data_IF_197585231151
#
_entry.id   IF_197585231151
#
_cell.length_a   1.000
_cell.length_b   1.000
_cell.length_c   1.000
_cell.angle_alpha   90.00
_cell.angle_beta   90.00
_cell.angle_gamma   90.00
#
_symmetry.space_group_name_H-M   'P 1'
#
loop_
_entity.id
_entity.type
_entity.pdbx_description
1 polymer ?
#
# COMPACT_ATOMS: atom_id res chain seq x y z
N UNK A 1 -22.50 -9.91 -22.46
CA UNK A 1 -22.79 -10.82 -23.63
C UNK A 1 -23.20 -12.19 -23.12
N UNK A 2 -22.40 -13.05 -22.53
CA UNK A 2 -22.98 -14.39 -22.05
C UNK A 2 -24.46 -14.47 -21.56
N UNK A 3 -24.65 -13.50 -21.00
CA UNK A 3 -25.78 -13.32 -20.27
C UNK A 3 -27.04 -12.85 -21.23
N UNK A 4 -27.16 -12.44 -22.49
CA UNK A 4 -27.68 -12.21 -23.56
C UNK A 4 -27.63 -12.90 -24.79
N UNK A 5 -26.64 -13.92 -24.07
CA UNK A 5 -26.86 -15.55 -25.20
C UNK A 5 -26.02 -15.12 -26.23
N UNK A 6 -25.11 -14.00 -26.45
CA UNK A 6 -24.24 -13.53 -27.80
C UNK A 6 -23.15 -14.08 -27.11
N UNK A 7 -22.20 -14.08 -28.36
CA UNK A 7 -20.80 -15.09 -28.21
C UNK A 7 -19.98 -13.49 -28.96
N UNK A 8 -18.58 -13.49 -28.95
CA UNK A 8 -17.44 -12.74 -29.92
C UNK A 8 -17.81 -12.78 -31.33
N UNK A 9 -18.26 -14.41 -31.63
CA UNK A 9 -18.39 -14.52 -33.25
C UNK A 9 -19.96 -13.93 -34.13
N UNK A 10 -20.74 -13.52 -33.07
CA UNK A 10 -21.92 -12.87 -33.29
C UNK A 10 -21.83 -11.73 -33.73
N UNK A 11 -20.79 -10.87 -33.30
CA UNK A 11 -20.39 -9.58 -33.58
C UNK A 11 -19.92 -9.41 -34.96
N UNK A 12 -20.21 -8.44 -35.99
CA UNK A 12 -19.55 -8.14 -37.28
C UNK A 12 -18.10 -8.11 -37.17
N UNK A 13 -17.50 -8.23 -38.15
CA UNK A 13 -15.57 -8.20 -38.66
C UNK A 13 -15.47 -6.86 -39.06
N UNK A 14 -16.98 -5.70 -39.33
CA UNK A 14 -16.44 -4.93 -40.33
C UNK A 14 -17.16 -3.77 -39.51
N UNK A 15 -17.35 -3.40 -38.29
CA UNK A 15 -18.05 -2.55 -37.46
C UNK A 15 -16.81 -2.90 -35.74
N UNK A 16 -17.08 -2.03 -35.25
CA UNK A 16 -16.44 -0.99 -34.43
C UNK A 16 -16.63 -2.10 -32.57
N UNK A 17 -17.95 -2.90 -32.49
CA UNK A 17 -18.39 -3.63 -31.66
C UNK A 17 -17.34 -4.37 -31.19
N UNK A 18 -16.95 -5.55 -32.23
CA UNK A 18 -15.71 -6.47 -31.65
C UNK A 18 -14.87 -5.55 -31.13
N UNK A 19 -14.31 -4.63 -31.87
CA UNK A 19 -12.85 -4.37 -31.01
C UNK A 19 -13.55 -3.71 -29.67
N UNK A 20 -14.72 -2.90 -29.31
CA UNK A 20 -14.96 -2.58 -28.27
C UNK A 20 -14.47 -3.53 -26.64
N UNK A 21 -15.45 -4.45 -27.31
CA UNK A 21 -15.42 -5.68 -26.52
C UNK A 21 -14.02 -6.31 -26.10
N UNK A 22 -13.34 -6.43 -27.05
CA UNK A 22 -12.24 -6.68 -27.07
C UNK A 22 -11.42 -5.54 -25.90
N UNK A 23 -10.94 -4.43 -26.19
CA UNK A 23 -10.34 -3.28 -25.55
C UNK A 23 -11.33 -3.30 -23.67
N UNK A 24 -12.42 -3.60 -23.93
CA UNK A 24 -12.87 -3.97 -22.41
C UNK A 24 -12.42 -4.81 -21.74
N UNK A 25 -11.98 -6.31 -22.91
CA UNK A 25 -11.62 -7.10 -21.66
C UNK A 25 -10.01 -6.78 -21.56
N UNK A 26 -9.68 -6.37 -22.45
CA UNK A 26 -7.96 -6.06 -22.03
C UNK A 26 -7.94 -5.16 -20.84
N UNK A 27 -8.67 -4.06 -20.58
CA UNK A 27 -9.07 -2.89 -19.64
C UNK A 27 -9.38 -3.23 -18.47
N UNK A 28 -10.22 -4.68 -18.72
CA UNK A 28 -10.88 -5.15 -17.04
C UNK A 28 -9.37 -6.43 -16.49
N UNK A 29 -8.75 -7.04 -17.42
CA UNK A 29 -7.49 -7.62 -17.06
C UNK A 29 -6.51 -6.71 -16.76
N UNK A 30 -6.60 -4.93 -16.97
CA UNK A 30 -5.35 -4.81 -16.53
C UNK A 30 -6.03 -3.89 -15.19
N UNK A 31 -6.96 -3.81 -14.93
CA UNK A 31 -7.87 -3.43 -13.50
C UNK A 31 -7.48 -4.16 -12.52
N UNK A 32 -7.84 -5.82 -13.02
CA UNK A 32 -7.35 -6.88 -11.91
C UNK A 32 -6.18 -6.49 -11.81
N UNK A 33 -5.12 -6.79 -12.19
CA UNK A 33 -3.55 -6.50 -12.28
C UNK A 33 -3.02 -5.74 -11.02
N UNK A 34 -3.97 -4.59 -11.71
CA UNK A 34 -3.41 -3.46 -11.01
C UNK A 34 -3.90 -3.03 -9.27
N UNK A 35 -5.26 -3.60 -9.38
CA UNK A 35 -6.08 -4.33 -8.24
C UNK A 35 -5.25 -4.81 -6.63
N UNK A 36 -4.86 -6.19 -7.33
CA UNK A 36 -3.69 -7.29 -7.09
C UNK A 36 -2.51 -6.85 -6.46
N UNK A 37 -1.68 -5.73 -7.36
CA UNK A 37 -0.76 -4.84 -6.93
C UNK A 37 -1.02 -3.97 -5.49
N UNK A 38 -1.85 -3.42 -6.22
CA UNK A 38 -2.21 -2.57 -4.68
C UNK A 38 -2.10 -3.47 -3.45
N UNK A 39 -3.16 -4.16 -2.99
CA UNK A 39 -3.19 -5.01 -2.36
C UNK A 39 -2.15 -5.56 -1.83
N UNK A 40 -1.27 -6.22 -2.29
CA UNK A 40 -0.10 -6.44 -2.01
C UNK A 40 0.85 -5.20 -1.65
N UNK A 41 1.00 -3.98 -2.14
CA UNK A 41 1.75 -2.67 -1.32
C UNK A 41 1.05 -2.71 -0.14
N UNK A 42 -0.19 -2.58 0.05
CA UNK A 42 -0.86 -2.27 0.82
C UNK A 42 -0.45 -3.50 2.62
N UNK A 43 -0.42 -5.02 2.47
CA UNK A 43 0.01 -5.49 2.95
C UNK A 43 1.42 -5.35 3.47
N UNK A 44 2.64 -5.01 2.15
CA UNK A 44 4.18 -4.66 2.81
C UNK A 44 4.12 -3.18 3.43
N UNK A 45 3.33 -2.46 2.74
CA UNK A 45 3.66 -1.49 3.93
C UNK A 45 2.98 -1.32 5.55
N UNK A 46 1.76 -1.86 5.69
CA UNK A 46 1.17 -2.12 6.29
C UNK A 46 2.78 -3.32 7.52
N UNK A 47 3.29 -4.58 6.87
CA UNK A 47 4.40 -5.24 7.79
C UNK A 47 5.38 -4.09 8.33
N UNK A 48 5.69 -3.65 7.27
CA UNK A 48 6.74 -2.17 7.01
C UNK A 48 6.62 -1.17 8.20
N UNK A 49 5.35 -0.63 8.76
CA UNK A 49 5.08 0.06 9.66
C UNK A 49 4.53 -0.37 10.76
N UNK A 50 4.50 -2.14 11.28
CA UNK A 50 4.41 -2.76 12.03
C UNK A 50 6.01 -2.93 12.68
N UNK A 51 7.14 -3.28 11.82
CA UNK A 51 8.62 -3.36 12.06
C UNK A 51 8.65 -1.83 12.57
N UNK A 52 8.54 -0.76 11.61
CA UNK A 52 9.18 0.66 11.95
C UNK A 52 8.37 0.43 13.65
N UNK A 53 7.12 0.44 14.54
CA UNK A 53 7.08 1.05 15.26
C UNK A 53 7.79 -0.50 16.61
N UNK A 54 7.92 -1.32 16.35
CA UNK A 54 8.44 -2.30 17.13
C UNK A 54 10.02 -1.67 17.76
N UNK A 55 10.66 -1.24 16.50
CA UNK A 55 11.55 -1.00 16.25
C UNK A 55 11.78 1.06 17.07
N UNK A 56 11.21 1.07 17.07
CA UNK A 56 10.70 2.37 17.40
C UNK A 56 10.55 2.32 19.42
N UNK A 57 9.61 1.55 19.34
CA UNK A 57 9.26 1.07 21.18
C UNK A 57 10.64 0.34 21.77
N UNK A 58 11.44 -0.19 20.82
CA UNK A 58 12.52 -0.79 21.33
C UNK A 58 13.92 0.40 21.54
N UNK A 59 13.88 1.15 20.90
CA UNK A 59 14.42 2.52 20.56
C UNK A 59 14.32 3.33 21.99
N UNK A 60 12.96 3.12 22.07
CA UNK A 60 12.52 4.05 23.42
C UNK A 60 12.89 3.41 24.29
N UNK A 61 12.58 2.15 24.86
CA UNK A 61 12.68 1.43 25.87
C UNK A 61 14.63 1.39 26.02
N UNK A 62 15.17 1.45 25.17
CA UNK A 62 16.54 1.84 25.61
C UNK A 62 17.25 2.99 25.90
N UNK A 63 16.60 4.11 25.02
CA UNK A 63 16.85 5.62 25.73
C UNK A 63 16.27 5.93 27.09
N UNK A 64 15.49 5.27 27.75
CA UNK A 64 14.69 5.25 29.11
C UNK A 64 15.51 4.03 29.82
N UNK A 65 16.28 3.51 29.60
CA UNK A 65 16.76 2.69 30.27
C UNK A 65 18.81 3.03 31.21
N UNK A 66 19.34 3.90 29.42
CA UNK A 66 20.73 4.73 29.78
C UNK A 66 20.19 6.20 30.63
N UNK A 67 19.51 6.57 30.19
CA UNK A 67 19.45 7.99 30.60
C UNK A 67 18.37 7.97 31.87
N UNK A 68 18.15 9.62 32.30
CA UNK A 68 17.44 9.76 33.60
C UNK A 68 16.10 9.99 32.45
N UNK A 69 15.23 9.80 32.80
CA UNK A 69 13.66 10.24 32.45
C UNK A 69 13.78 11.74 31.99
N UNK A 70 14.08 12.64 32.55
CA UNK A 70 14.32 13.99 32.47
C UNK A 70 14.89 14.55 30.58
N UNK A 71 15.86 13.59 30.41
CA UNK A 71 16.84 13.71 29.50
C UNK A 71 16.57 12.70 28.29
N UNK A 72 16.13 12.04 28.93
CA UNK A 72 15.22 10.94 27.54
C UNK A 72 14.33 11.74 26.76
N UNK A 73 13.19 11.93 27.92
CA UNK A 73 11.71 12.86 27.18
C UNK A 73 11.88 13.61 25.99
N UNK A 74 13.19 14.94 26.86
CA UNK A 74 13.84 15.78 25.77
C UNK A 74 13.97 15.31 24.47
N UNK A 75 14.91 14.27 24.63
CA UNK A 75 15.43 13.86 23.09
C UNK A 75 14.64 12.72 22.45
N UNK A 76 13.49 12.28 22.96
CA UNK A 76 12.51 11.79 22.49
C UNK A 76 11.35 12.61 21.70
N UNK A 77 11.41 14.05 21.77
CA UNK A 77 10.57 14.96 21.52
C UNK A 77 11.99 15.54 19.99
N UNK A 78 12.51 15.36 19.89
CA UNK A 78 13.90 15.57 19.08
C UNK A 78 14.47 17.57 19.11
N UNK A 79 14.32 17.68 20.79
CA UNK A 79 15.15 18.40 21.24
C UNK A 79 16.55 18.11 21.95
N UNK A 80 17.26 19.19 21.62
CA UNK A 80 18.68 19.24 22.27
C UNK A 80 18.96 19.07 23.70
N UNK A 81 19.88 18.14 23.76
CA UNK A 81 19.74 17.31 25.34
C UNK A 81 20.37 18.65 26.13
N UNK A 82 21.05 19.63 25.49
CA UNK A 82 21.65 21.02 26.58
C UNK A 82 20.08 21.50 26.83
N UNK A 83 19.22 21.86 26.13
CA UNK A 83 17.94 22.09 26.88
C UNK A 83 17.73 21.81 27.99
N UNK A 84 18.04 20.65 28.77
CA UNK A 84 17.35 20.10 29.60
C UNK A 84 17.94 20.95 31.24
N UNK A 85 19.32 22.01 31.22
CA UNK A 85 20.06 22.75 31.90
C UNK A 85 19.69 23.92 32.40
#
# INVERSE_FOLDING_TARGET
MREMGLYLNDLSMHDLGREMVLKGWEHCSRLEIMYNRAEEYSTRLEDAHRKHEEAKSRGDDLLYSMLPRQVADVLRQGNDPYATC
#
